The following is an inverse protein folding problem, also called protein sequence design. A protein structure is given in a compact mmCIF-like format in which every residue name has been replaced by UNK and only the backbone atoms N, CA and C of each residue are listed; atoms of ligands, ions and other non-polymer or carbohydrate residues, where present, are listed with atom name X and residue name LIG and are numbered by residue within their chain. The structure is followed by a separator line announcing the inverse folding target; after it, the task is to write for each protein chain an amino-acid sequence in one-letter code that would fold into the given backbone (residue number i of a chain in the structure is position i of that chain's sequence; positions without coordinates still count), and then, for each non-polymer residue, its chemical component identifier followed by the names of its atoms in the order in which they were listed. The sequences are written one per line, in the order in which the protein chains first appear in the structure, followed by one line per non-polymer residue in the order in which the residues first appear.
data_IF_741535183970
#
_entry.id   IF_741535183970
#
_cell.length_a   1.000
_cell.length_b   1.000
_cell.length_c   1.000
_cell.angle_alpha   90.00
_cell.angle_beta   90.00
_cell.angle_gamma   90.00
#
_symmetry.space_group_name_H-M   'P 1'
#
loop_
_entity.id
_entity.type
_entity.pdbx_description
1 polymer ?
#
# COMPACT_ATOMS: atom_id res chain seq x y z
N UNK A 1 58.70 -2.55 24.32
CA UNK A 1 57.97 -1.15 25.60
C UNK A 1 58.59 0.07 25.61
N UNK A 2 58.16 1.16 24.94
CA UNK A 2 58.33 2.49 24.95
C UNK A 2 57.13 3.32 25.17
N UNK A 3 56.48 3.54 26.26
CA UNK A 3 55.34 4.22 26.78
C UNK A 3 55.72 6.04 26.19
N UNK A 4 55.47 5.96 25.14
CA UNK A 4 55.60 7.70 24.92
C UNK A 4 54.16 8.57 24.84
N UNK A 5 53.54 8.48 26.05
CA UNK A 5 52.37 9.57 26.29
C UNK A 5 52.67 10.82 26.71
N UNK A 6 52.07 11.73 25.51
CA UNK A 6 52.50 12.89 26.15
C UNK A 6 51.46 13.85 26.61
N UNK A 7 52.30 14.11 28.07
CA UNK A 7 51.97 14.67 29.46
C UNK A 7 51.19 16.39 29.15
N UNK A 8 50.27 16.56 28.31
CA UNK A 8 49.27 18.00 28.12
C UNK A 8 49.55 18.58 29.70
N UNK A 9 50.36 20.03 29.88
CA UNK A 9 50.22 20.86 31.28
C UNK A 9 49.53 21.73 30.49
N UNK A 10 48.36 21.94 31.50
CA UNK A 10 46.71 22.83 31.19
C UNK A 10 47.03 23.33 32.88
N UNK A 11 47.07 24.59 33.21
CA UNK A 11 46.48 25.00 34.63
C UNK A 11 44.98 24.83 35.30
N UNK A 12 44.52 23.44 35.32
CA UNK A 12 43.44 23.30 36.24
C UNK A 12 43.07 21.41 35.97
N UNK A 13 43.37 20.70 34.91
CA UNK A 13 42.87 19.27 34.82
C UNK A 13 44.27 18.79 33.86
N UNK A 14 45.09 17.50 34.51
CA UNK A 14 45.43 16.74 33.09
C UNK A 14 45.45 15.66 32.45
N UNK A 15 45.22 16.37 31.57
CA UNK A 15 44.94 15.21 30.51
C UNK A 15 45.73 14.23 29.70
N UNK A 16 45.20 13.16 29.90
CA UNK A 16 46.50 11.89 29.73
C UNK A 16 46.01 11.58 28.34
N UNK A 17 46.75 12.20 27.31
CA UNK A 17 46.23 11.26 25.86
C UNK A 17 46.72 10.30 25.09
N UNK A 18 46.40 9.31 24.82
CA UNK A 18 46.95 8.01 24.26
C UNK A 18 47.18 8.56 22.64
N UNK A 19 48.26 7.77 22.42
CA UNK A 19 49.22 8.32 20.77
C UNK A 19 48.42 7.49 20.18
N UNK A 20 46.99 7.38 19.58
CA UNK A 20 46.40 6.09 18.84
C UNK A 20 46.95 7.28 17.32
N UNK A 21 46.96 8.38 17.20
CA UNK A 21 46.94 9.20 16.24
C UNK A 21 47.82 10.43 16.13
N UNK A 22 48.26 10.96 15.54
CA UNK A 22 49.35 12.01 15.36
C UNK A 22 48.75 13.42 15.20
N UNK A 23 49.05 14.79 15.84
CA UNK A 23 48.56 15.56 15.61
C UNK A 23 47.60 16.00 14.29
N UNK A 24 48.79 15.16 12.97
CA UNK A 24 48.57 15.36 11.68
C UNK A 24 47.29 14.80 11.20
N UNK A 25 47.46 13.42 11.61
CA UNK A 25 46.22 12.51 11.31
C UNK A 25 45.12 12.67 12.22
N UNK A 26 44.71 13.18 13.35
CA UNK A 26 43.85 13.80 13.75
C UNK A 26 43.13 15.49 12.74
N UNK A 27 43.97 15.83 12.52
CA UNK A 27 43.88 16.98 11.53
C UNK A 27 43.07 16.55 10.25
N UNK A 28 43.96 15.45 9.77
CA UNK A 28 43.33 15.23 8.43
C UNK A 28 42.13 14.84 8.42
N UNK A 29 41.70 13.84 9.41
CA UNK A 29 40.50 13.33 10.09
C UNK A 29 39.20 13.97 10.06
N UNK A 30 39.64 15.03 11.41
CA UNK A 30 38.68 16.53 11.53
C UNK A 30 38.26 16.78 9.70
N UNK A 31 38.82 17.37 9.36
CA UNK A 31 38.62 18.23 7.52
C UNK A 31 37.72 16.88 7.18
N UNK A 32 37.86 15.79 7.00
CA UNK A 32 37.71 14.44 5.93
C UNK A 32 36.17 14.12 6.60
N UNK A 33 36.17 14.02 7.62
CA UNK A 33 34.69 14.03 8.70
C UNK A 33 33.60 14.26 8.15
N UNK A 34 32.86 13.62 7.73
CA UNK A 34 31.32 13.99 7.40
C UNK A 34 30.27 13.73 8.57
N UNK A 35 30.23 12.97 9.69
CA UNK A 35 29.33 12.98 10.63
C UNK A 35 29.81 14.04 11.86
N UNK A 36 28.52 14.58 12.06
CA UNK A 36 28.50 16.37 12.74
C UNK A 36 29.48 15.83 14.13
N UNK A 37 28.61 14.96 14.77
CA UNK A 37 29.60 14.46 16.00
C UNK A 37 30.81 14.16 16.12
N UNK A 38 31.13 13.00 15.02
CA UNK A 38 32.75 13.00 15.22
C UNK A 38 33.21 13.55 14.75
N UNK A 39 33.11 14.70 13.96
CA UNK A 39 34.04 15.74 13.26
C UNK A 39 34.19 16.29 14.17
N UNK A 40 33.39 16.70 15.42
CA UNK A 40 33.77 17.79 16.37
C UNK A 40 34.07 16.83 17.48
N UNK A 41 34.22 15.84 17.52
CA UNK A 41 35.08 14.95 18.64
C UNK A 41 37.04 14.42 18.21
N UNK A 42 37.03 14.95 16.95
CA UNK A 42 37.99 14.84 16.11
C UNK A 42 38.79 16.27 16.06
N UNK A 43 37.80 17.22 16.22
CA UNK A 43 38.65 18.68 16.76
C UNK A 43 38.87 18.79 17.80
N UNK A 44 38.38 18.16 18.86
CA UNK A 44 38.65 18.55 20.26
C UNK A 44 39.69 17.63 20.94
N UNK A 45 40.18 16.49 20.31
CA UNK A 45 41.21 16.27 20.37
C UNK A 45 42.43 16.45 19.55
N UNK A 46 42.15 16.87 18.50
CA UNK A 46 43.30 17.50 17.52
C UNK A 46 43.75 19.17 18.24
N UNK A 47 42.58 19.74 18.84
CA UNK A 47 42.94 20.93 19.65
C UNK A 47 43.57 20.27 21.18
N UNK A 48 43.13 19.43 21.85
CA UNK A 48 43.79 19.01 23.01
C UNK A 48 45.41 18.16 22.94
N UNK A 49 45.80 17.76 21.44
CA UNK A 49 47.12 17.09 20.92
C UNK A 49 48.09 18.53 20.69
N UNK A 50 47.48 19.90 20.55
CA UNK A 50 48.10 20.76 20.16
C UNK A 50 47.90 21.65 21.42
N UNK A 51 48.17 21.18 22.34
CA UNK A 51 48.16 21.75 23.90
C UNK A 51 47.38 23.11 24.24
N UNK A 52 46.35 22.96 23.46
CA UNK A 52 45.19 23.93 23.78
C UNK A 52 44.43 23.36 24.91
N UNK A 53 44.33 24.11 26.39
CA UNK A 53 43.28 23.64 27.72
C UNK A 53 42.07 23.11 27.19
N UNK A 54 41.97 22.35 27.61
CA UNK A 54 40.01 22.02 27.54
C UNK A 54 39.58 23.34 27.76
N UNK A 55 39.31 24.27 28.79
CA UNK A 55 38.38 25.20 28.39
C UNK A 55 38.69 25.61 26.80
N UNK A 56 39.43 26.03 26.32
CA UNK A 56 39.59 26.58 25.23
C UNK A 56 38.39 25.71 24.01
N UNK A 57 39.14 23.97 24.02
CA UNK A 57 38.28 23.21 23.14
C UNK A 57 36.80 23.34 23.76
N UNK A 58 36.59 23.51 24.83
CA UNK A 58 34.94 23.55 25.14
C UNK A 58 33.94 25.03 24.67
N UNK A 59 34.99 26.00 25.18
CA UNK A 59 34.48 27.40 24.47
C UNK A 59 34.10 27.13 23.09
N UNK A 60 35.25 26.87 21.90
CA UNK A 60 35.26 26.53 20.63
C UNK A 60 34.20 25.32 19.85
N UNK A 61 33.93 24.65 20.77
CA UNK A 61 33.22 22.98 20.54
C UNK A 61 31.77 23.41 21.14
N UNK A 62 31.21 24.05 22.14
CA UNK A 62 30.21 24.29 22.97
C UNK A 62 29.75 22.84 23.59
N UNK A 63 31.22 22.15 23.88
CA UNK A 63 31.29 20.87 24.99
C UNK A 63 31.27 21.44 26.26
N UNK A 64 31.02 20.74 27.14
CA UNK A 64 31.43 21.14 28.79
C UNK A 64 32.90 20.86 29.05
N UNK A 65 33.57 20.64 29.75
CA UNK A 65 34.96 20.35 29.99
C UNK A 65 34.61 18.60 30.61
N UNK A 66 33.82 18.59 31.45
CA UNK A 66 33.43 17.08 32.09
C UNK A 66 33.39 16.21 30.81
N UNK A 67 32.60 16.52 29.72
CA UNK A 67 32.17 15.38 28.98
C UNK A 67 33.30 15.41 27.93
N UNK A 68 33.91 16.37 27.86
CA UNK A 68 35.47 16.26 27.06
C UNK A 68 36.48 15.62 27.69
N UNK A 69 36.45 15.06 28.87
CA UNK A 69 36.52 14.03 29.86
C UNK A 69 36.43 13.04 29.75
N UNK A 70 35.56 12.43 29.32
CA UNK A 70 34.72 11.54 29.05
C UNK A 70 34.86 11.00 27.30
N UNK A 71 35.09 11.76 26.16
CA UNK A 71 35.37 12.15 24.85
C UNK A 71 37.28 11.03 25.47
N UNK A 72 38.12 12.03 26.04
CA UNK A 72 39.20 11.56 26.11
C UNK A 72 39.46 10.11 26.51
N UNK A 73 38.56 9.62 27.66
CA UNK A 73 38.92 8.41 28.47
C UNK A 73 38.44 7.48 27.17
N UNK A 74 37.22 7.98 26.58
CA UNK A 74 36.72 6.46 24.83
C UNK A 74 37.89 6.56 24.25
N UNK A 75 38.79 7.85 24.04
CA UNK A 75 39.31 7.80 22.63
C UNK A 75 41.24 6.87 23.45
N UNK A 76 41.06 7.09 24.38
CA UNK A 76 42.35 6.27 25.30
C UNK A 76 41.90 4.82 25.29
N UNK A 77 40.39 4.55 25.60
CA UNK A 77 40.65 2.91 25.76
C UNK A 77 40.41 2.18 24.17
N UNK A 78 39.68 2.99 23.25
CA UNK A 78 38.92 2.52 21.81
C UNK A 78 39.60 3.54 20.81
N UNK A 79 40.49 4.32 20.66
CA UNK A 79 40.70 5.05 19.54
C UNK A 79 39.69 5.53 19.00
N UNK A 80 39.61 5.93 17.56
CA UNK A 80 39.02 6.10 16.66
C UNK A 80 37.55 5.82 16.77
N UNK A 81 37.41 4.57 17.56
CA UNK A 81 35.92 3.72 17.44
C UNK A 81 35.38 4.20 18.98
N UNK A 82 35.75 4.89 19.81
CA UNK A 82 35.02 5.35 20.86
C UNK A 82 34.64 6.84 20.45
N UNK A 83 35.14 7.73 18.94
CA UNK A 83 34.16 8.56 18.88
C UNK A 83 32.97 8.83 18.30
N UNK A 84 32.13 9.47 18.11
CA UNK A 84 31.08 9.77 17.30
C UNK A 84 29.24 9.24 18.43
N UNK A 85 28.57 9.36 17.80
CA UNK A 85 27.33 9.22 18.51
C UNK A 85 27.03 7.49 18.47
N UNK A 86 27.68 7.47 20.04
CA UNK A 86 27.88 5.98 20.29
C UNK A 86 26.12 5.40 20.82
N UNK A 87 25.17 6.25 20.78
CA UNK A 87 23.87 5.97 20.93
C UNK A 87 22.99 5.73 20.64
N UNK A 88 23.40 5.32 19.29
CA UNK A 88 22.94 4.52 18.01
C UNK A 88 23.15 3.18 18.21
N UNK A 89 24.43 2.46 18.57
CA UNK A 89 24.65 0.96 19.06
C UNK A 89 24.18 0.54 20.81
N UNK A 90 22.96 1.89 20.79
CA UNK A 90 22.14 0.74 22.35
C UNK A 90 21.45 -0.18 22.29
N UNK A 91 21.69 -1.22 23.11
CA UNK A 91 20.29 -2.35 22.62
C UNK A 91 19.47 -1.70 22.87
N UNK A 92 18.99 -0.69 23.37
CA UNK A 92 17.41 -0.33 23.84
C UNK A 92 17.09 -1.68 24.86
N UNK A 93 15.64 -0.97 25.19
CA UNK A 93 15.66 -1.43 26.51
C UNK A 93 15.06 -2.99 26.07
N UNK A 94 15.47 -4.09 26.83
CA UNK A 94 15.11 -5.80 26.69
C UNK A 94 13.40 -5.69 26.56
N UNK A 95 13.62 -6.35 25.63
CA UNK A 95 11.82 -7.28 25.14
C UNK A 95 11.22 -7.42 26.26
N UNK A 96 9.93 -7.06 26.46
CA UNK A 96 8.86 -7.37 27.00
C UNK A 96 8.51 -8.71 27.02
N UNK A 97 8.83 -9.91 25.97
CA UNK A 97 8.49 -11.16 25.71
C UNK A 97 9.68 -11.19 25.46
N UNK A 98 10.04 -12.68 25.87
CA UNK A 98 11.34 -13.57 25.76
C UNK A 98 10.65 -14.32 24.27
N UNK A 99 11.86 -14.98 23.44
CA UNK A 99 11.37 -15.60 22.46
C UNK A 99 10.71 -16.89 22.55
N UNK A 100 10.69 -17.44 23.46
CA UNK A 100 9.15 -18.30 23.83
C UNK A 100 7.93 -17.78 23.83
N UNK A 101 8.16 -16.66 24.75
CA UNK A 101 6.51 -15.74 24.81
C UNK A 101 6.27 -15.22 23.49
N UNK A 102 6.85 -14.70 22.51
CA UNK A 102 6.52 -14.24 21.44
C UNK A 102 6.08 -14.99 20.50
N UNK A 103 6.76 -16.59 20.64
CA UNK A 103 6.42 -17.52 19.60
C UNK A 103 5.10 -18.03 20.38
N UNK A 104 4.42 -18.31 21.25
CA UNK A 104 3.51 -18.68 21.89
C UNK A 104 2.30 -17.87 21.92
N UNK A 105 2.84 -16.05 21.64
CA UNK A 105 1.82 -15.36 20.90
C UNK A 105 1.25 -15.48 19.47
N UNK A 106 2.91 -15.33 18.96
CA UNK A 106 2.10 -16.10 17.49
C UNK A 106 1.44 -17.11 17.13
N UNK A 107 1.64 -17.81 17.28
CA UNK A 107 0.67 -19.15 17.57
C UNK A 107 -0.67 -19.25 18.31
N UNK A 108 -0.94 -18.12 18.98
CA UNK A 108 -2.23 -17.23 19.55
C UNK A 108 -2.96 -16.31 18.63
N UNK A 109 -2.25 -15.90 17.81
CA UNK A 109 -2.74 -15.30 16.49
C UNK A 109 -3.28 -15.61 15.46
N UNK A 110 -3.44 -16.58 15.11
CA UNK A 110 -3.89 -17.96 14.17
C UNK A 110 -5.09 -18.02 14.31
N UNK A 111 -5.43 -18.15 15.57
CA UNK A 111 -7.01 -18.49 16.16
C UNK A 111 -7.42 -16.92 16.65
N UNK A 112 -9.19 -17.19 16.27
CA UNK A 112 -9.67 -16.39 17.34
C UNK A 112 -9.58 -15.80 18.38
N UNK A 113 -9.44 -14.74 19.53
CA UNK A 113 -9.55 -14.56 20.77
C UNK A 113 -10.84 -15.39 21.25
N UNK A 114 -10.53 -15.93 22.51
CA UNK A 114 -11.23 -16.52 23.14
C UNK A 114 -12.92 -16.04 23.25
N UNK A 115 -13.17 -14.91 23.41
CA UNK A 115 -14.57 -14.13 23.40
C UNK A 115 -15.08 -14.20 21.55
N UNK A 116 -14.52 -14.63 20.44
CA UNK A 116 -14.96 -14.83 18.97
C UNK A 116 -15.01 -13.42 18.38
N UNK A 117 -14.39 -12.62 18.95
CA UNK A 117 -14.52 -10.89 19.22
C UNK A 117 -12.64 -11.44 17.48
N UNK A 118 -12.20 -10.17 17.26
CA UNK A 118 -11.06 -9.93 16.33
C UNK A 118 -9.47 -9.67 17.20
N UNK A 119 -8.45 -9.58 16.92
CA UNK A 119 -7.15 -9.69 17.18
C UNK A 119 -7.18 -7.91 17.23
N UNK A 120 -6.71 -7.08 18.61
CA UNK A 120 -6.53 -5.72 18.89
C UNK A 120 -4.97 -5.83 19.82
N UNK A 121 -4.80 -4.55 19.26
CA UNK A 121 -3.81 -4.09 20.04
C UNK A 121 -3.90 -4.08 21.68
N UNK A 122 -5.25 -4.16 21.44
CA UNK A 122 -5.51 -3.78 23.28
C UNK A 122 -5.89 -5.58 24.06
N UNK A 123 -6.45 -6.23 23.03
CA UNK A 123 -6.69 -8.06 23.20
C UNK A 123 -4.98 -8.19 23.29
N UNK A 124 -4.45 -8.05 22.37
CA UNK A 124 -2.79 -8.60 22.59
C UNK A 124 -2.34 -7.72 23.66
N UNK A 125 -2.20 -6.76 24.14
CA UNK A 125 -2.26 -6.20 25.61
C UNK A 125 -2.51 -6.67 26.50
N UNK A 126 -4.17 -7.24 26.16
CA UNK A 126 -4.22 -8.24 27.78
C UNK A 126 -4.12 -9.36 27.90
N UNK A 127 -3.39 -10.31 26.77
CA UNK A 127 -2.93 -11.38 26.50
C UNK A 127 -1.54 -11.16 27.34
N UNK A 128 -0.47 -10.15 27.26
CA UNK A 128 0.76 -10.00 27.71
C UNK A 128 0.72 -9.70 29.31
N UNK A 129 -0.29 -8.86 29.28
CA UNK A 129 -0.55 -8.93 31.01
C UNK A 129 -0.71 -9.98 32.07
N UNK A 130 -1.25 -10.85 31.00
CA UNK A 130 -1.82 -12.26 31.91
C UNK A 130 0.14 -12.87 32.23
N UNK A 131 0.70 -12.60 31.15
CA UNK A 131 1.92 -13.49 31.10
C UNK A 131 2.92 -12.72 31.64
N UNK A 132 2.80 -11.55 32.16
CA UNK A 132 3.77 -10.92 32.42
C UNK A 132 3.74 -10.39 34.25
N UNK A 133 2.20 -10.59 34.72
CA UNK A 133 2.50 -10.70 35.64
C UNK A 133 1.89 -8.73 36.13
N UNK A 134 1.68 -7.86 35.06
CA UNK A 134 2.22 -6.13 34.73
C UNK A 134 1.47 -5.62 33.85
N UNK A 135 0.94 -4.35 34.16
CA UNK A 135 -0.04 -3.50 33.31
C UNK A 135 1.02 -3.52 31.49
N UNK A 136 0.74 -3.58 30.67
CA UNK A 136 0.62 -3.62 29.26
C UNK A 136 -0.36 -2.46 28.23
N UNK A 137 -0.20 -1.74 27.75
CA UNK A 137 -0.74 -0.05 27.17
C UNK A 137 -0.63 -1.07 25.98
N UNK A 138 -2.27 -0.78 25.31
CA UNK A 138 -2.53 -1.20 24.05
C UNK A 138 -1.45 -0.73 23.01
N UNK A 139 -0.55 0.34 23.03
CA UNK A 139 0.40 0.38 22.39
C UNK A 139 1.75 -0.76 21.97
N UNK A 140 1.63 -1.24 23.01
CA UNK A 140 2.75 -2.06 23.05
C UNK A 140 2.33 -3.79 22.16
N UNK A 141 0.66 -4.19 22.22
CA UNK A 141 0.23 -4.63 21.80
C UNK A 141 -0.08 -4.83 20.08
N UNK A 142 0.35 -3.17 19.81
CA UNK A 142 0.30 -2.83 18.42
C UNK A 142 1.87 -3.42 17.72
N UNK A 143 2.65 -2.77 18.94
CA UNK A 143 4.11 -3.25 18.78
C UNK A 143 4.40 -4.54 17.94
N UNK A 144 3.67 -5.63 19.12
CA UNK A 144 4.20 -7.00 19.09
C UNK A 144 3.10 -7.25 17.35
N UNK A 145 1.88 -6.99 17.31
CA UNK A 145 1.72 -7.70 15.72
C UNK A 145 2.55 -7.09 15.03
N UNK A 146 3.03 -5.77 15.02
CA UNK A 146 4.06 -5.02 13.81
C UNK A 146 4.97 -6.12 13.64
N UNK A 147 5.76 -6.62 14.94
CA UNK A 147 7.08 -7.44 15.35
C UNK A 147 7.04 -8.66 14.80
N UNK A 148 5.46 -9.54 14.86
CA UNK A 148 5.31 -10.96 14.18
C UNK A 148 4.46 -10.72 13.00
N UNK A 149 5.08 -9.25 12.02
CA UNK A 149 4.30 -9.10 10.72
C UNK A 149 3.24 -8.69 10.32
N UNK A 150 2.28 -8.52 11.59
CA UNK A 150 0.94 -8.59 11.22
C UNK A 150 0.49 -7.06 11.35
N UNK A 151 -0.36 -6.72 9.57
CA UNK A 151 -0.74 -5.28 9.29
C UNK A 151 -2.38 -5.87 9.43
N UNK A 152 -2.63 -4.30 8.98
CA UNK A 152 -4.64 -3.88 9.18
C UNK A 152 -4.72 -4.04 7.82
N UNK A 153 -5.35 -5.27 7.63
CA UNK A 153 -5.81 -5.67 6.22
C UNK A 153 -7.50 -5.42 6.55
N UNK A 154 -7.82 -4.69 5.13
CA UNK A 154 -9.68 -5.13 5.10
C UNK A 154 -9.83 -6.37 4.31
N UNK A 155 -10.60 -7.33 4.97
CA UNK A 155 -10.80 -8.51 4.18
C UNK A 155 -11.67 -8.26 2.92
N UNK A 156 -11.31 -8.87 2.10
CA UNK A 156 -12.17 -8.90 0.27
C UNK A 156 -12.78 -9.67 0.93
N UNK A 157 -14.15 -8.74 0.13
CA UNK A 157 -15.56 -10.12 0.46
C UNK A 157 -15.12 -11.09 -0.50
N UNK A 158 -16.06 -12.27 -0.44
CA UNK A 158 -15.81 -13.14 -1.30
C UNK A 158 -17.42 -13.70 -0.85
N UNK A 159 -17.75 -14.84 -2.48
CA UNK A 159 -18.77 -15.33 -2.30
C UNK A 159 -19.06 -16.12 -1.61
N UNK A 160 -19.66 -16.46 -0.81
CA UNK A 160 -19.56 -18.24 0.21
C UNK A 160 -19.64 -19.51 -1.02
N UNK A 161 -20.25 -19.33 -2.01
CA UNK A 161 -20.30 -20.46 -3.33
C UNK A 161 -19.51 -20.25 -4.46
N UNK A 162 -18.07 -19.19 -4.09
CA UNK A 162 -16.92 -19.61 -5.00
C UNK A 162 -16.32 -20.46 -5.05
N UNK A 163 -15.78 -20.98 -6.29
CA UNK A 163 -14.77 -22.76 -6.43
C UNK A 163 -13.60 -21.10 -7.26
N UNK A 164 -12.57 -21.23 -5.49
CA UNK A 164 -11.00 -21.28 -5.92
C UNK A 164 -10.60 -21.67 -7.10
N UNK A 165 -10.64 -23.01 -6.86
CA UNK A 165 -10.07 -24.00 -7.86
C UNK A 165 -10.44 -23.61 -9.10
N UNK A 166 -11.76 -23.54 -9.50
CA UNK A 166 -12.20 -22.97 -11.02
C UNK A 166 -11.76 -21.53 -11.08
N UNK A 167 -11.57 -20.29 -10.47
CA UNK A 167 -11.19 -19.61 -10.33
C UNK A 167 -9.86 -19.66 -10.85
N UNK A 168 -9.22 -20.35 -10.23
CA UNK A 168 -7.37 -20.42 -10.62
C UNK A 168 -7.07 -20.87 -11.94
N UNK A 169 -8.34 -21.94 -12.01
CA UNK A 169 -7.61 -23.02 -13.65
C UNK A 169 -8.30 -21.84 -14.41
N UNK A 170 -9.33 -20.98 -14.37
CA UNK A 170 -9.79 -20.26 -15.21
C UNK A 170 -9.14 -19.02 -15.59
N UNK A 171 -7.67 -18.37 -14.38
CA UNK A 171 -6.95 -17.79 -15.27
C UNK A 171 -6.09 -18.31 -16.01
N UNK A 172 -5.52 -19.18 -15.51
CA UNK A 172 -4.03 -20.16 -15.85
C UNK A 172 -4.37 -20.05 -17.29
N UNK A 173 -5.65 -20.77 -17.81
CA UNK A 173 -6.30 -21.77 -19.06
C UNK A 173 -6.69 -20.07 -19.92
N UNK A 174 -6.96 -19.30 -19.28
CA UNK A 174 -8.03 -17.74 -20.48
C UNK A 174 -6.91 -17.49 -20.89
N UNK A 175 -5.77 -17.19 -20.89
CA UNK A 175 -4.59 -16.29 -21.59
C UNK A 175 -4.12 -17.06 -22.87
N UNK A 176 -3.84 -18.45 -22.68
CA UNK A 176 -3.55 -19.46 -23.72
C UNK A 176 -4.90 -19.71 -24.50
N UNK A 177 -6.30 -19.57 -24.53
CA UNK A 177 -7.09 -20.00 -25.07
C UNK A 177 -7.36 -18.69 -25.87
N UNK A 178 -6.99 -17.65 -25.50
CA UNK A 178 -6.76 -16.41 -26.08
C UNK A 178 -5.66 -16.17 -27.25
N UNK A 179 -4.91 -16.69 -26.93
CA UNK A 179 -3.14 -17.24 -27.83
C UNK A 179 -3.80 -17.71 -28.75
N UNK A 180 -4.45 -19.01 -28.64
CA UNK A 180 -5.01 -19.96 -29.16
C UNK A 180 -5.83 -19.67 -30.55
N UNK A 181 -6.97 -18.49 -29.93
CA UNK A 181 -7.65 -18.16 -30.98
C UNK A 181 -7.31 -16.91 -31.81
N UNK A 182 -6.12 -16.29 -31.49
CA UNK A 182 -5.58 -15.13 -32.27
C UNK A 182 -4.56 -15.88 -33.22
N UNK A 183 -3.89 -17.34 -32.24
CA UNK A 183 -3.21 -18.21 -34.07
C UNK A 183 -4.73 -18.99 -35.26
N UNK A 184 -5.72 -19.80 -34.46
CA UNK A 184 -6.63 -20.09 -35.66
C UNK A 184 -7.21 -19.10 -36.54
N UNK A 185 -6.89 -17.87 -36.48
CA UNK A 185 -7.82 -16.50 -37.25
C UNK A 185 -6.94 -15.74 -37.32
N UNK A 186 -5.27 -16.05 -37.98
CA UNK A 186 -4.51 -14.80 -38.00
C UNK A 186 -4.90 -13.60 -38.87
N UNK A 187 -5.97 -13.42 -39.40
CA UNK A 187 -6.31 -12.62 -40.65
C UNK A 187 -7.63 -11.42 -40.08
N UNK A 188 -7.45 -12.02 -38.52
CA UNK A 188 -8.56 -10.88 -37.80
C UNK A 188 -7.79 -10.90 -36.38
N UNK A 189 -7.66 -9.30 -36.04
CA UNK A 189 -7.65 -8.91 -34.84
C UNK A 189 -8.71 -9.48 -33.86
N UNK A 190 -7.95 -9.53 -32.31
CA UNK A 190 -8.41 -10.19 -31.39
C UNK A 190 -8.02 -9.26 -30.27
N UNK A 191 -9.46 -8.91 -30.07
CA UNK A 191 -9.48 -7.75 -28.56
C UNK A 191 -10.44 -8.38 -27.49
N UNK A 192 -10.04 -8.14 -26.31
CA UNK A 192 -10.85 -8.91 -25.02
C UNK A 192 -10.79 -7.77 -24.55
N UNK A 193 -12.54 -8.02 -23.82
CA UNK A 193 -13.36 -6.59 -23.01
C UNK A 193 -13.92 -7.54 -22.08
N UNK A 194 -14.37 -6.58 -20.62
CA UNK A 194 -14.87 -7.30 -19.60
C UNK A 194 -16.22 -6.65 -19.96
N UNK A 195 -17.39 -6.65 -19.32
CA UNK A 195 -18.63 -6.47 -19.02
C UNK A 195 -19.05 -6.57 -17.77
N UNK A 196 -19.67 -5.41 -17.14
CA UNK A 196 -20.50 -5.11 -16.03
C UNK A 196 -21.82 -4.62 -15.72
N UNK A 197 -22.40 -4.63 -15.13
CA UNK A 197 -23.67 -3.84 -14.85
C UNK A 197 -23.60 -3.22 -13.64
N UNK A 198 -23.47 -1.79 -13.31
CA UNK A 198 -23.90 -1.46 -11.99
C UNK A 198 -25.14 -0.79 -11.47
N UNK A 199 -25.28 -0.31 -10.71
CA UNK A 199 -26.64 0.73 -10.29
C UNK A 199 -25.93 1.60 -9.23
N UNK A 200 -26.35 2.78 -9.71
CA UNK A 200 -25.97 4.04 -9.04
C UNK A 200 -27.20 4.35 -8.62
N UNK A 201 -27.37 4.59 -7.33
CA UNK A 201 -28.65 5.03 -6.42
C UNK A 201 -28.39 6.06 -5.78
N UNK A 202 -29.74 6.68 -4.91
CA UNK A 202 -30.16 8.01 -4.34
C UNK A 202 -29.60 7.55 -3.09
N UNK A 203 -29.43 5.91 -2.44
CA UNK A 203 -29.08 5.99 -1.46
C UNK A 203 -26.95 6.25 -0.79
N UNK A 204 -26.95 6.76 -0.80
CA UNK A 204 -25.33 7.65 -0.81
C UNK A 204 -24.51 6.48 -0.65
N UNK A 205 -23.39 6.90 -1.30
CA UNK A 205 -21.69 6.04 -1.29
C UNK A 205 -21.14 7.27 -0.08
N UNK A 206 -21.27 6.32 1.16
CA UNK A 206 -20.38 6.65 2.22
C UNK A 206 -19.28 5.93 2.08
N UNK A 207 -18.00 7.01 2.12
CA UNK A 207 -16.89 6.88 2.30
C UNK A 207 -16.28 7.92 3.13
N UNK A 208 -15.06 7.59 4.32
CA UNK A 208 -14.39 8.14 4.92
C UNK A 208 -13.65 9.56 4.12
N UNK A 209 -13.43 10.21 4.73
CA UNK A 209 -13.10 11.76 4.56
C UNK A 209 -12.29 12.41 5.11
N UNK A 210 -11.25 12.96 5.03
CA UNK A 210 -10.08 14.27 5.72
C UNK A 210 -11.36 14.94 6.48
N UNK A 211 -11.46 14.97 7.75
CA UNK A 211 -11.99 16.24 8.66
C UNK A 211 -11.01 16.31 9.38
N UNK A 212 -11.00 17.90 10.67
CA UNK A 212 -10.13 18.54 11.62
C UNK A 212 -10.91 17.52 12.20
N UNK A 213 -10.05 17.30 13.61
CA UNK A 213 -10.45 16.52 14.92
C UNK A 213 -11.35 17.23 15.66
N UNK A 214 -12.31 15.82 16.11
CA UNK A 214 -13.36 16.85 16.46
C UNK A 214 -14.71 17.09 15.88
N UNK A 215 -14.79 17.68 14.45
CA UNK A 215 -15.60 17.75 13.61
C UNK A 215 -15.92 16.35 13.37
N UNK A 216 -16.73 15.33 13.25
CA UNK A 216 -17.53 14.85 12.29
C UNK A 216 -18.28 15.39 11.30
N UNK A 217 -18.13 15.12 9.92
CA UNK A 217 -18.86 15.28 8.44
C UNK A 217 -19.72 14.62 8.50
N UNK A 218 -21.11 15.13 8.31
CA UNK A 218 -22.46 14.71 7.80
C UNK A 218 -22.75 14.39 6.69
N UNK A 219 -23.29 13.03 5.86
CA UNK A 219 -23.64 12.93 4.85
C UNK A 219 -24.63 13.04 5.04
N UNK A 220 -25.92 13.62 3.84
CA UNK A 220 -27.05 13.29 4.01
C UNK A 220 -27.64 12.02 3.16
N UNK A 221 -28.38 11.39 3.38
CA UNK A 221 -29.03 10.31 2.56
C UNK A 221 -30.31 10.54 2.12
N UNK A 222 -30.77 9.46 0.91
CA UNK A 222 -32.19 9.60 0.66
C UNK A 222 -32.37 8.08 1.36
N UNK A 223 -33.78 7.67 1.52
CA UNK A 223 -34.19 6.24 2.03
C UNK A 223 -34.95 5.79 0.87
N UNK A 224 -34.66 6.42 -0.36
CA UNK A 224 -35.81 6.32 -1.48
C UNK A 224 -34.64 5.04 -2.42
N UNK A 225 -35.13 3.79 -2.36
CA UNK A 225 -34.76 3.04 -3.46
C UNK A 225 -34.87 3.23 -4.76
N UNK A 226 -34.08 3.93 -5.22
CA UNK A 226 -34.12 4.65 -6.66
C UNK A 226 -32.81 4.37 -7.05
N UNK A 227 -32.50 3.97 -8.33
CA UNK A 227 -31.85 3.89 -9.06
C UNK A 227 -31.26 3.86 -10.68
N UNK A 228 -30.17 4.18 -11.08
CA UNK A 228 -30.00 3.58 -12.58
C UNK A 228 -29.10 2.94 -12.78
N UNK A 229 -29.15 2.12 -13.92
CA UNK A 229 -28.24 1.41 -14.37
C UNK A 229 -27.68 1.57 -15.26
N UNK A 230 -26.25 1.28 -15.00
CA UNK A 230 -24.99 1.33 -16.03
C UNK A 230 -24.50 0.72 -16.60
N UNK A 231 -24.48 0.06 -17.91
CA UNK A 231 -23.70 -0.68 -18.80
C UNK A 231 -22.75 -0.72 -18.80
N UNK A 232 -21.17 -1.36 -18.51
CA UNK A 232 -20.21 -0.81 -18.74
C UNK A 232 -19.19 -2.18 -19.30
N UNK A 233 -18.87 -1.89 -21.01
CA UNK A 233 -17.75 -2.27 -21.44
C UNK A 233 -16.20 -1.57 -21.05
N UNK A 234 -15.14 -2.66 -21.10
CA UNK A 234 -13.64 -1.94 -20.77
C UNK A 234 -13.32 -2.82 -21.23
N UNK A 235 -11.94 -2.46 -21.96
CA UNK A 235 -10.85 -3.06 -22.52
C UNK A 235 -9.33 -2.78 -21.67
N UNK A 236 -9.25 -3.76 -20.85
CA UNK A 236 -8.52 -3.74 -19.78
C UNK A 236 -7.32 -3.18 -20.10
N UNK A 237 -6.41 -3.43 -21.10
CA UNK A 237 -5.47 -3.72 -21.67
C UNK A 237 -5.02 -2.16 -22.27
N UNK A 238 -5.85 -1.35 -22.28
CA UNK A 238 -5.89 -0.18 -23.33
C UNK A 238 -6.37 0.99 -22.47
N UNK A 239 -7.51 -0.05 -21.68
CA UNK A 239 -8.55 1.83 -21.14
C UNK A 239 -9.54 2.69 -21.85
N UNK A 240 -10.23 1.68 -22.89
CA UNK A 240 -10.56 1.70 -23.95
C UNK A 240 -12.38 1.51 -23.04
N UNK A 241 -13.04 2.29 -23.01
CA UNK A 241 -14.29 1.81 -22.35
C UNK A 241 -15.37 2.28 -23.08
N UNK A 242 -16.68 1.04 -22.75
CA UNK A 242 -18.08 1.66 -23.90
C UNK A 242 -19.19 1.96 -22.50
N UNK A 243 -20.00 2.75 -22.38
CA UNK A 243 -21.31 2.93 -21.85
C UNK A 243 -22.49 3.26 -22.20
N UNK A 244 -23.27 2.59 -21.55
CA UNK A 244 -24.91 2.72 -21.96
C UNK A 244 -26.03 2.63 -20.85
N UNK A 245 -26.85 2.91 -20.38
CA UNK A 245 -27.83 2.80 -19.41
C UNK A 245 -28.84 2.10 -19.97
N UNK A 246 -29.32 1.18 -19.43
CA UNK A 246 -30.14 -0.15 -19.67
C UNK A 246 -30.81 -0.65 -18.58
N UNK A 247 -32.06 -1.63 -18.34
CA UNK A 247 -33.10 -2.06 -18.13
C UNK A 247 -33.55 -3.34 -18.04
N UNK A 248 -33.31 -4.04 -18.90
CA UNK A 248 -33.76 -5.18 -18.97
C UNK A 248 -33.00 -5.96 -20.24
N UNK A 249 -33.40 -7.62 -20.76
CA UNK A 249 -32.62 -8.14 -21.73
C UNK A 249 -32.62 -7.82 -23.09
N UNK A 250 -33.73 -7.30 -23.66
CA UNK A 250 -34.16 -6.61 -24.66
C UNK A 250 -33.00 -5.45 -25.19
N UNK A 251 -33.28 -4.26 -24.18
CA UNK A 251 -31.85 -3.66 -24.30
C UNK A 251 -30.50 -3.40 -23.99
N UNK A 252 -30.62 -4.74 -23.42
CA UNK A 252 -29.07 -5.54 -23.66
C UNK A 252 -28.84 -6.00 -24.96
N UNK A 253 -29.61 -6.44 -25.94
CA UNK A 253 -29.00 -6.70 -27.26
C UNK A 253 -28.92 -6.10 -27.52
N UNK A 254 -29.73 -4.61 -28.24
CA UNK A 254 -29.32 -3.61 -28.09
C UNK A 254 -28.00 -2.85 -27.74
N UNK A 255 -28.16 -2.65 -26.90
CA UNK A 255 -26.43 -1.93 -26.56
C UNK A 255 -25.07 -2.99 -27.22
N UNK A 256 -25.23 -4.26 -27.31
CA UNK A 256 -24.67 -5.74 -27.44
C UNK A 256 -24.33 -5.10 -29.04
N UNK A 257 -25.37 -4.32 -29.66
CA UNK A 257 -25.26 -4.50 -31.31
C UNK A 257 -25.09 -3.11 -31.04
N UNK A 258 -24.74 -1.90 -30.15
CA UNK A 258 -24.14 -1.18 -30.49
C UNK A 258 -22.94 -1.23 -30.50
N UNK A 259 -21.98 -1.59 -28.98
CA UNK A 259 -21.07 -1.69 -28.33
C UNK A 259 -20.46 -2.67 -29.62
N UNK A 260 -20.96 -3.54 -30.53
CA UNK A 260 -20.04 -4.40 -30.93
C UNK A 260 -20.25 -3.54 -32.26
N UNK A 261 -20.80 -2.87 -32.90
CA UNK A 261 -20.43 -1.58 -34.07
C UNK A 261 -19.50 -0.44 -33.69
N UNK A 262 -19.29 -0.02 -32.70
CA UNK A 262 -18.73 0.92 -32.29
C UNK A 262 -17.02 0.91 -31.43
N UNK A 263 -17.00 -0.40 -31.05
CA UNK A 263 -15.70 -1.31 -31.47
C UNK A 263 -15.06 -1.76 -32.72
N UNK A 264 -16.15 -2.25 -33.68
CA UNK A 264 -16.09 -2.39 -35.01
C UNK A 264 -15.86 -3.73 -35.35
N UNK A 265 -16.32 -4.99 -34.66
CA UNK A 265 -16.39 -6.33 -34.43
C UNK A 265 -17.20 -6.67 -35.68
N UNK A 266 -16.46 -7.79 -35.80
CA UNK A 266 -17.02 -8.48 -37.53
C UNK A 266 -16.10 -9.37 -38.06
N UNK A 267 -16.44 -9.18 -39.67
CA UNK A 267 -15.15 -10.20 -39.95
C UNK A 267 -13.65 -10.16 -39.92
N UNK A 268 -13.32 -8.93 -39.74
CA UNK A 268 -12.02 -8.78 -39.77
C UNK A 268 -11.29 -8.25 -38.24
N UNK A 269 -12.25 -8.48 -37.38
CA UNK A 269 -12.04 -8.50 -35.48
C UNK A 269 -12.85 -9.10 -34.85
N UNK A 270 -12.31 -9.88 -34.07
CA UNK A 270 -13.09 -10.72 -33.01
C UNK A 270 -12.98 -10.19 -31.38
N UNK A 271 -14.15 -9.67 -30.72
CA UNK A 271 -13.98 -9.25 -29.37
C UNK A 271 -14.44 -10.62 -28.72
N UNK A 272 -13.26 -10.58 -27.91
CA UNK A 272 -14.13 -11.47 -26.84
C UNK A 272 -14.47 -10.63 -25.34
N UNK A 273 -15.92 -11.15 -25.35
CA UNK A 273 -16.48 -10.37 -23.89
C UNK A 273 -16.45 -11.74 -23.17
N UNK A 274 -15.85 -10.93 -21.86
CA UNK A 274 -15.94 -11.39 -20.76
C UNK A 274 -16.85 -11.09 -19.64
N UNK A 275 -17.59 -12.21 -18.97
CA UNK A 275 -19.16 -11.21 -18.75
C UNK A 275 -19.28 -12.47 -17.21
N UNK A 276 -20.26 -12.32 -16.46
CA UNK A 276 -20.76 -13.43 -15.74
C UNK A 276 -22.12 -14.09 -16.10
N UNK A 277 -22.19 -15.03 -15.26
CA UNK A 277 -23.48 -16.13 -15.80
C UNK A 277 -24.84 -15.41 -15.49
N UNK A 278 -24.95 -14.12 -15.50
CA UNK A 278 -26.41 -13.83 -15.25
C UNK A 278 -27.34 -13.75 -15.77
N UNK A 279 -28.70 -14.60 -15.62
CA UNK A 279 -29.70 -15.40 -16.64
C UNK A 279 -30.28 -14.60 -17.85
N UNK A 280 -29.92 -12.93 -17.78
CA UNK A 280 -30.02 -12.64 -19.47
C UNK A 280 -29.04 -12.38 -19.66
N UNK A 281 -27.42 -12.90 -19.94
CA UNK A 281 -26.48 -12.66 -20.31
C UNK A 281 -26.51 -14.53 -20.89
N UNK A 282 -26.58 -15.30 -20.72
CA UNK A 282 -27.68 -16.99 -20.90
C UNK A 282 -29.29 -16.76 -21.66
N UNK A 283 -29.65 -16.38 -21.20
CA UNK A 283 -31.06 -16.39 -22.22
C UNK A 283 -30.94 -16.45 -23.40
N UNK A 284 -31.96 -17.41 -23.98
CA UNK A 284 -32.63 -18.31 -25.07
C UNK A 284 -32.42 -17.04 -26.44
N UNK A 285 -33.02 -16.15 -26.33
CA UNK A 285 -33.17 -14.84 -26.78
C UNK A 285 -32.51 -13.93 -26.99
N UNK A 286 -30.93 -14.01 -26.74
CA UNK A 286 -29.53 -13.35 -26.65
C UNK A 286 -29.22 -13.80 -27.82
N UNK A 287 -29.28 -11.87 -28.47
CA UNK A 287 -28.84 -12.13 -30.07
C UNK A 287 -27.00 -11.76 -30.20
N UNK A 288 -26.82 -12.60 -30.13
CA UNK A 288 -24.91 -11.70 -30.25
C UNK A 288 -24.49 -11.45 -32.16
N UNK A 289 -23.49 -10.10 -31.52
CA UNK A 289 -23.65 -10.11 -32.97
C UNK A 289 -22.17 -10.46 -33.63
N UNK A 290 -22.21 -10.57 -34.72
CA UNK A 290 -21.26 -10.87 -35.69
C UNK A 290 -19.61 -10.44 -34.63
N UNK A 291 -18.81 -11.12 -35.25
CA UNK A 291 -17.33 -10.82 -34.36
C UNK A 291 -17.30 -10.93 -32.90
N UNK A 292 -18.66 -10.84 -31.87
CA UNK A 292 -18.52 -10.60 -30.64
C UNK A 292 -18.17 -12.42 -30.38
N UNK A 293 -17.53 -12.83 -29.07
CA UNK A 293 -17.69 -14.01 -28.51
C UNK A 293 -17.76 -14.04 -27.11
N UNK A 294 -18.71 -14.31 -26.85
CA UNK A 294 -18.65 -14.63 -25.08
C UNK A 294 -18.45 -15.39 -24.42
N UNK A 295 -17.37 -15.30 -23.31
CA UNK A 295 -16.41 -16.12 -22.06
C UNK A 295 -17.00 -15.63 -20.95
N UNK A 296 -17.69 -16.97 -20.50
CA UNK A 296 -18.27 -17.07 -18.75
C UNK A 296 -17.51 -17.03 -17.95
N UNK A 297 -17.33 -15.89 -16.69
CA UNK A 297 -16.78 -16.35 -15.74
C UNK A 297 -16.96 -17.38 -14.70
N UNK A 298 -16.14 -18.23 -13.87
CA UNK A 298 -16.95 -19.03 -13.10
C UNK A 298 -17.79 -18.07 -12.33
N UNK A 299 -18.82 -19.58 -11.99
CA UNK A 299 -20.21 -18.66 -10.94
C UNK A 299 -19.31 -18.10 -9.72
N UNK A 300 -20.11 -17.20 -9.33
CA UNK A 300 -19.91 -16.39 -8.13
C UNK A 300 -18.52 -15.90 -7.97
N UNK A 301 -17.29 -15.56 -9.01
CA UNK A 301 -16.32 -14.78 -9.10
C UNK A 301 -15.99 -13.81 -9.43
N UNK A 302 -16.43 -12.42 -8.59
CA UNK A 302 -17.24 -11.29 -8.87
C UNK A 302 -15.09 -10.87 -8.73
N UNK A 303 -14.31 -11.17 -7.85
CA UNK A 303 -13.16 -10.81 -8.02
C UNK A 303 -12.20 -11.20 -9.65
N UNK A 304 -12.85 -11.59 -10.36
CA UNK A 304 -12.00 -11.88 -11.62
C UNK A 304 -13.09 -11.19 -12.75
N UNK A 305 -13.96 -10.32 -12.37
CA UNK A 305 -14.65 -9.37 -13.72
C UNK A 305 -13.52 -7.88 -13.17
N UNK A 306 -12.73 -7.66 -14.58
CA UNK A 306 -11.77 -6.03 -14.42
C UNK A 306 -13.06 -4.84 -14.36
N UNK A 307 -14.33 -5.04 -15.11
CA UNK A 307 -15.51 -4.27 -15.42
C UNK A 307 -15.86 -3.68 -14.03
N UNK A 308 -16.01 -4.66 -13.15
CA UNK A 308 -16.28 -3.93 -11.60
C UNK A 308 -15.43 -3.20 -10.64
N UNK A 309 -14.17 -3.12 -11.03
CA UNK A 309 -12.91 -2.02 -10.86
C UNK A 309 -13.33 -0.58 -11.27
N UNK A 310 -14.34 -0.63 -12.33
CA UNK A 310 -14.66 0.51 -13.19
C UNK A 310 -15.58 1.32 -12.18
N UNK A 311 -16.52 0.80 -10.93
CA UNK A 311 -17.74 1.56 -10.26
C UNK A 311 -16.82 2.48 -9.11
N UNK A 312 -15.85 1.82 -8.06
CA UNK A 312 -15.29 3.25 -7.23
C UNK A 312 -14.65 3.91 -7.75
N UNK A 313 -14.30 4.30 -9.24
CA UNK A 313 -13.78 5.08 -9.78
C UNK A 313 -14.83 6.24 -10.72
N UNK A 314 -16.03 5.64 -10.99
CA UNK A 314 -17.15 6.29 -11.45
C UNK A 314 -17.92 6.60 -10.57
N UNK A 315 -18.24 5.91 -9.26
CA UNK A 315 -18.91 6.37 -8.04
C UNK A 315 -18.62 7.74 -7.26
N UNK A 316 -16.59 7.82 -7.50
CA UNK A 316 -15.91 8.86 -6.84
C UNK A 316 -16.80 10.32 -6.69
N UNK A 317 -17.27 10.85 -7.47
CA UNK A 317 -18.01 12.05 -7.34
C UNK A 317 -19.56 11.63 -6.53
N UNK A 318 -20.18 10.71 -6.57
CA UNK A 318 -21.45 10.51 -5.91
C UNK A 318 -20.67 10.38 -4.33
N UNK A 319 -20.00 10.43 -3.92
CA UNK A 319 -19.14 9.68 -2.61
C UNK A 319 -19.71 10.81 -1.97
N UNK A 320 -20.67 10.63 -0.51
CA UNK A 320 -21.24 11.57 0.31
C UNK A 320 -21.65 12.51 0.10
N UNK A 321 -22.39 12.24 -1.23
CA UNK A 321 -23.24 13.85 -1.76
C UNK A 321 -24.18 13.07 -1.73
N UNK A 322 -25.58 13.86 -1.83
CA UNK A 322 -27.11 14.15 -2.21
C UNK A 322 -27.59 14.43 -2.94
N UNK A 323 -28.48 14.09 -3.65
CA UNK A 323 -28.91 14.14 -4.68
C UNK A 323 -30.59 14.39 -4.74
N UNK A 324 -31.42 15.13 -5.17
CA UNK A 324 -32.45 15.27 -4.78
C UNK A 324 -33.24 14.59 -6.18
N UNK A 325 -33.21 13.78 -7.27
CA UNK A 325 -33.68 12.89 -8.15
C UNK A 325 -32.46 12.24 -8.99
N UNK A 326 -32.78 11.25 -9.26
CA UNK A 326 -32.63 10.52 -10.34
C UNK A 326 -31.70 11.09 -11.21
N UNK A 327 -32.31 12.31 -11.99
CA UNK A 327 -31.69 13.30 -12.73
C UNK A 327 -30.42 13.71 -12.50
N UNK A 328 -30.49 14.13 -11.48
CA UNK A 328 -29.38 15.08 -10.32
C UNK A 328 -28.22 14.46 -10.30
N UNK A 329 -28.47 12.85 -10.15
CA UNK A 329 -26.81 11.92 -10.21
C UNK A 329 -26.74 11.64 -11.51
N UNK A 330 -27.70 11.45 -12.49
CA UNK A 330 -27.10 10.83 -13.86
C UNK A 330 -26.21 11.87 -14.51
N UNK A 331 -26.60 13.28 -14.38
CA UNK A 331 -26.18 14.12 -14.75
C UNK A 331 -24.44 14.23 -14.37
N UNK A 332 -24.28 14.46 -12.87
CA UNK A 332 -23.51 13.94 -12.47
C UNK A 332 -22.23 12.40 -12.70
N UNK A 333 -22.85 11.70 -13.19
CA UNK A 333 -22.42 10.39 -13.74
C UNK A 333 -21.89 10.78 -15.16
N UNK A 334 -22.59 11.38 -15.85
CA UNK A 334 -22.63 11.84 -17.03
C UNK A 334 -21.60 12.34 -16.98
N UNK A 335 -21.21 13.71 -16.62
CA UNK A 335 -19.89 14.28 -16.29
C UNK A 335 -18.55 13.46 -16.01
N UNK A 336 -18.73 12.70 -15.23
CA UNK A 336 -17.81 11.60 -14.80
C UNK A 336 -17.11 10.97 -15.73
N UNK A 337 -18.03 10.47 -16.42
CA UNK A 337 -17.89 9.44 -17.79
C UNK A 337 -17.24 10.24 -18.42
N UNK A 338 -17.47 11.21 -19.24
CA UNK A 338 -16.93 12.24 -20.10
C UNK A 338 -15.43 12.10 -19.56
N UNK A 339 -15.09 13.19 -18.42
CA UNK A 339 -14.22 13.29 -17.84
C UNK A 339 -13.12 12.16 -17.54
N UNK A 340 -13.74 11.15 -17.52
CA UNK A 340 -12.72 9.56 -17.53
C UNK A 340 -12.38 8.97 -19.06
N UNK A 341 -13.31 9.38 -20.08
CA UNK A 341 -13.37 8.87 -21.61
C UNK A 341 -12.08 9.25 -22.16
N UNK A 342 -11.30 10.98 -21.37
CA UNK A 342 -10.19 11.25 -21.54
C UNK A 342 -8.97 11.16 -20.62
N UNK A 343 -9.66 10.10 -19.89
CA UNK A 343 -8.42 9.84 -18.92
C UNK A 343 -7.80 7.71 -18.94
N UNK A 344 -7.62 7.31 -20.56
CA UNK A 344 -7.21 6.23 -20.57
C UNK A 344 -6.19 5.23 -19.95
N UNK A 345 -5.68 5.58 -18.98
CA UNK A 345 -4.40 5.37 -18.40
C UNK A 345 -4.96 5.13 -16.99
N UNK A 346 -6.05 5.78 -16.28
CA UNK A 346 -6.95 5.74 -15.52
C UNK A 346 -7.29 4.80 -15.11
N UNK A 347 -8.20 4.35 -16.41
CA UNK A 347 -9.25 2.83 -16.63
C UNK A 347 -8.60 1.90 -16.55
N UNK A 348 -7.48 2.01 -17.55
CA UNK A 348 -6.12 0.87 -17.30
C UNK A 348 -5.45 0.71 -15.97
N UNK A 349 -5.08 1.07 -15.36
CA UNK A 349 -4.06 1.22 -14.01
C UNK A 349 -5.56 0.78 -12.76
N UNK A 350 -6.37 0.92 -13.65
CA UNK A 350 -7.41 0.45 -12.41
C UNK A 350 -8.64 -1.12 -12.78
N UNK A 351 -8.55 -1.39 -14.19
CA UNK A 351 -8.93 -2.61 -14.33
C UNK A 351 -7.96 -3.58 -14.47
N UNK A 352 -6.88 -3.09 -15.65
CA UNK A 352 -5.87 -4.03 -15.80
C UNK A 352 -5.34 -5.23 -14.83
N UNK A 353 -5.50 -6.21 -14.67
CA UNK A 353 -4.96 -7.38 -13.97
C UNK A 353 -4.14 -8.44 -14.67
N UNK A 354 -3.08 -8.50 -13.79
CA UNK A 354 -1.57 -9.09 -14.24
C UNK A 354 -1.59 -10.89 -15.07
N UNK A 355 -2.58 -11.03 -14.64
CA UNK A 355 -3.30 -12.12 -15.68
C UNK A 355 -4.07 -12.01 -16.76
N UNK A 356 -4.70 -11.06 -16.77
CA UNK A 356 -5.54 -11.08 -18.58
C UNK A 356 -4.85 -10.62 -19.41
N UNK A 357 -5.10 -10.91 -20.52
CA UNK A 357 -3.86 -11.00 -22.08
C UNK A 357 -3.75 -9.45 -21.80
N UNK A 358 -2.80 -8.93 -22.53
CA UNK A 358 -2.55 -8.02 -23.21
C UNK A 358 -2.30 -8.24 -24.72
N UNK A 359 -3.59 -8.29 -25.88
CA UNK A 359 -3.65 -8.04 -26.85
C UNK A 359 -3.47 -6.62 -27.05
N UNK A 360 -2.65 -6.42 -28.29
CA UNK A 360 -2.68 -5.50 -28.97
C UNK A 360 -3.70 -5.14 -30.55
#
# INVERSE_FOLDING_TARGET
MNEFGFHIWSMGSKFYLIDHLTADELYHRYRAEQEPIKRTHLQILWLLTNGRPAKVAAEMTGYSQRWISVLVGRYNEAGVDGLGDLRRFNPGSRPLLDAAKLERLDRTLDDPPPDGGLWTGWRVAQWMCGRLGRLVSPRRGREYLRRLGFTRQVPRPRHAQGDFAAQERFKADFRARMEDLAREDPDRSVEVWAFDEHRAGLKPVIRKVWARRGQRPLARGHQRFQWVYVFGFVRPATGEWFLADAVNTAMFNRILAAFARDVGAGPDKIVVLVLDGAGWHVAKDLQVPDGIRLEFLPPYSPELQPAEHLWPVINEPLANQYFHTLADLDEVLAERCCNLANDPDRIKSSTQFHWWPAFI
#
